data_IF_869800885761
#
_entry.id   IF_869800885761
#
_cell.length_a   1.000
_cell.length_b   1.000
_cell.length_c   1.000
_cell.angle_alpha   90.00
_cell.angle_beta   90.00
_cell.angle_gamma   90.00
#
_symmetry.space_group_name_H-M   'P 1'
#
loop_
_entity.id
_entity.type
_entity.pdbx_description
1 polymer ?
#
# COMPACT_ATOMS: atom_id res chain seq x y z
N UNK A 1 -25.86 9.76 -46.06
CA UNK A 1 -23.98 9.14 -46.00
C UNK A 1 -24.28 9.35 -44.66
N UNK A 2 -24.59 8.23 -43.78
CA UNK A 2 -24.62 8.17 -42.15
C UNK A 2 -23.60 7.71 -41.29
N UNK A 3 -22.83 8.65 -41.00
CA UNK A 3 -21.48 8.62 -40.54
C UNK A 3 -21.74 7.84 -38.85
N UNK A 4 -22.05 6.43 -38.96
CA UNK A 4 -21.59 5.69 -37.88
C UNK A 4 -20.74 5.95 -36.75
N UNK A 5 -20.35 7.27 -35.81
CA UNK A 5 -19.44 6.68 -35.42
C UNK A 5 -19.83 5.97 -33.79
N UNK A 6 -19.72 5.34 -33.80
CA UNK A 6 -19.51 4.18 -32.34
C UNK A 6 -18.65 4.91 -31.72
N UNK A 7 -19.44 5.88 -30.95
CA UNK A 7 -18.60 6.10 -29.78
C UNK A 7 -17.96 5.42 -28.78
N UNK A 8 -17.45 4.37 -28.94
CA UNK A 8 -16.34 3.25 -28.00
C UNK A 8 -16.31 4.27 -26.89
N UNK A 9 -16.58 4.67 -25.93
CA UNK A 9 -16.62 5.16 -24.71
C UNK A 9 -15.62 3.98 -24.10
N UNK A 10 -14.01 4.07 -23.30
CA UNK A 10 -13.62 3.24 -23.02
C UNK A 10 -14.13 2.97 -21.99
N UNK A 11 -14.27 1.39 -22.24
CA UNK A 11 -15.04 0.80 -21.18
C UNK A 11 -14.58 0.22 -20.16
N UNK A 12 -14.95 0.24 -18.75
CA UNK A 12 -14.31 0.01 -17.37
C UNK A 12 -14.53 -1.17 -17.28
N UNK A 13 -13.02 -1.60 -17.01
CA UNK A 13 -12.15 -2.68 -17.00
C UNK A 13 -12.87 -3.35 -15.40
N UNK A 14 -13.10 -3.74 -15.14
CA UNK A 14 -12.88 -4.88 -14.10
C UNK A 14 -11.76 -5.61 -13.69
N UNK A 15 -11.34 -6.19 -14.58
CA UNK A 15 -9.59 -6.84 -14.42
C UNK A 15 -8.34 -5.80 -14.03
N UNK A 16 -8.80 -4.44 -14.60
CA UNK A 16 -7.63 -3.43 -14.00
C UNK A 16 -7.83 -3.13 -12.80
N UNK A 17 -9.12 -2.99 -12.29
CA UNK A 17 -9.41 -2.61 -11.03
C UNK A 17 -9.04 -3.68 -10.26
N UNK A 18 -9.44 -4.82 -10.11
CA UNK A 18 -8.38 -5.96 -9.40
C UNK A 18 -7.23 -6.24 -9.52
N UNK A 19 -6.55 -5.45 -10.77
CA UNK A 19 -4.90 -5.40 -10.17
C UNK A 19 -4.37 -4.24 -9.98
N UNK A 20 -5.26 -3.38 -9.78
CA UNK A 20 -5.17 -1.94 -8.95
C UNK A 20 -5.36 -2.22 -7.36
N UNK A 21 -6.37 -2.94 -6.99
CA UNK A 21 -6.23 -2.86 -5.55
C UNK A 21 -5.59 -4.00 -5.12
N UNK A 22 -5.47 -5.21 -5.63
CA UNK A 22 -4.14 -6.14 -5.52
C UNK A 22 -3.10 -5.43 -5.30
N UNK A 23 -2.28 -4.62 -6.19
CA UNK A 23 -0.83 -3.62 -5.83
C UNK A 23 -0.83 -3.02 -4.80
N UNK A 24 -2.16 -2.17 -4.01
CA UNK A 24 -2.13 -1.44 -2.73
C UNK A 24 -2.26 -2.05 -1.79
N UNK A 25 -3.38 -3.45 -1.97
CA UNK A 25 -3.38 -4.44 -1.26
C UNK A 25 -1.91 -5.54 -0.44
N UNK A 26 -1.51 -5.77 -1.42
CA UNK A 26 0.01 -6.53 -1.67
C UNK A 26 0.47 -5.41 -0.35
N UNK A 27 1.07 -4.21 -0.45
CA UNK A 27 2.16 -3.61 0.56
C UNK A 27 1.82 -3.52 2.18
N UNK A 28 0.11 -3.47 2.05
CA UNK A 28 -0.12 -3.34 3.28
C UNK A 28 -0.56 -4.88 3.78
N UNK A 29 -1.45 -5.94 3.45
CA UNK A 29 -1.53 -7.61 3.96
C UNK A 29 -0.56 -8.26 3.87
N UNK A 30 0.25 -7.90 3.29
CA UNK A 30 2.08 -8.90 3.55
C UNK A 30 2.07 -8.59 4.69
N UNK A 31 2.92 -7.87 5.06
CA UNK A 31 3.13 -6.87 6.49
C UNK A 31 2.23 -7.54 7.52
N UNK A 32 0.95 -7.27 7.51
CA UNK A 32 0.02 -7.75 8.57
C UNK A 32 -0.31 -9.37 8.62
N UNK A 33 -0.23 -10.03 7.44
CA UNK A 33 -0.36 -11.67 7.30
C UNK A 33 0.78 -12.34 8.30
N UNK A 34 2.21 -11.29 8.09
CA UNK A 34 2.92 -12.03 8.47
C UNK A 34 3.22 -11.46 9.83
N UNK A 35 2.81 -10.20 10.57
CA UNK A 35 2.66 -9.82 12.05
C UNK A 35 1.51 -11.20 12.54
N UNK A 36 0.26 -11.43 11.56
CA UNK A 36 -0.69 -12.01 12.58
C UNK A 36 -0.49 -13.54 12.90
N UNK A 37 0.34 -13.77 11.98
CA UNK A 37 0.93 -15.64 11.94
C UNK A 37 2.03 -15.55 13.06
N UNK A 38 2.52 -14.41 13.88
CA UNK A 38 3.59 -14.18 14.95
C UNK A 38 2.44 -14.09 16.17
N UNK A 39 1.21 -14.08 15.99
CA UNK A 39 0.60 -13.62 17.45
C UNK A 39 0.76 -12.60 17.88
N UNK A 40 1.67 -11.76 17.27
CA UNK A 40 1.67 -10.32 18.22
C UNK A 40 0.38 -9.48 17.84
N UNK A 41 -0.30 -9.74 17.08
CA UNK A 41 -1.48 -8.51 16.54
C UNK A 41 -3.15 -9.14 16.26
N UNK A 42 -3.55 -8.88 16.85
CA UNK A 42 -4.95 -9.09 16.63
C UNK A 42 -5.74 -8.75 15.22
N UNK A 43 -7.08 -8.80 15.00
CA UNK A 43 -7.78 -9.15 13.33
C UNK A 43 -7.89 -7.05 12.94
N UNK A 44 -7.59 -6.48 13.80
CA UNK A 44 -7.80 -5.31 13.86
C UNK A 44 -6.61 -4.42 12.84
N UNK A 45 -5.44 -4.75 12.54
CA UNK A 45 -4.44 -4.30 11.72
C UNK A 45 -5.03 -4.54 10.46
N UNK A 46 -5.79 -6.26 10.41
CA UNK A 46 -5.95 -6.12 8.59
C UNK A 46 -6.67 -5.57 8.44
N UNK A 47 -7.80 -4.75 9.02
CA UNK A 47 -8.96 -3.92 8.86
C UNK A 47 -8.58 -2.85 8.54
N UNK A 48 -7.39 -2.04 9.66
CA UNK A 48 -6.98 -0.81 9.34
C UNK A 48 -5.84 -0.92 7.96
N UNK A 49 -5.32 -1.91 7.59
CA UNK A 49 -4.40 -1.80 6.60
C UNK A 49 -5.54 -2.17 4.94
N UNK A 50 -6.32 -2.66 5.20
CA UNK A 50 -7.39 -3.00 4.30
C UNK A 50 -7.72 -1.03 4.16
N UNK A 51 -8.24 -0.45 5.06
CA UNK A 51 -8.39 0.73 4.75
C UNK A 51 -7.76 1.51 4.77
N UNK A 52 -6.56 1.56 4.26
CA UNK A 52 -5.02 2.84 4.02
C UNK A 52 -4.86 2.28 2.73
N UNK A 53 -5.13 0.68 2.31
CA UNK A 53 -5.02 0.40 0.86
C UNK A 53 -6.34 1.09 0.10
N UNK A 54 -7.39 0.94 0.49
CA UNK A 54 -8.63 1.41 -0.56
C UNK A 54 -8.29 3.21 -0.67
N UNK A 55 -7.28 3.83 0.66
CA UNK A 55 -7.05 5.68 1.07
C UNK A 55 -6.19 5.83 -0.50
N UNK A 56 -5.37 5.01 -1.07
CA UNK A 56 -4.62 5.13 -2.15
C UNK A 56 -4.91 5.14 -3.62
N UNK A 57 -6.44 3.91 -3.54
CA UNK A 57 -6.88 4.23 -4.62
C UNK A 57 -7.86 5.33 -5.16
N UNK A 58 -7.84 6.21 -4.48
CA UNK A 58 -8.41 7.43 -4.62
C UNK A 58 -7.49 8.52 -5.49
N UNK A 59 -6.18 8.52 -5.92
CA UNK A 59 -5.56 9.07 -6.44
C UNK A 59 -5.84 8.49 -8.06
N UNK A 60 -5.56 7.19 -8.08
CA UNK A 60 -5.80 6.05 -8.59
C UNK A 60 -6.83 6.56 -9.87
N UNK A 61 -8.05 6.72 -9.16
CA UNK A 61 -9.35 6.59 -10.02
C UNK A 61 -9.29 8.60 -10.04
N UNK A 62 -9.22 9.43 -9.70
CA UNK A 62 -9.14 10.78 -10.18
C UNK A 62 -8.17 11.32 -11.51
N UNK A 63 -7.51 10.28 -11.95
CA UNK A 63 -6.11 10.57 -12.82
C UNK A 63 -5.89 9.20 -13.85
N UNK A 64 -7.47 8.68 -14.46
CA UNK A 64 -6.77 7.62 -15.23
C UNK A 64 -5.67 7.39 -16.28
N UNK A 65 -5.60 8.53 -16.63
CA UNK A 65 -4.44 8.94 -17.93
C UNK A 65 -3.07 8.78 -17.21
N UNK A 66 -2.70 8.99 -15.82
CA UNK A 66 -1.66 8.78 -15.38
C UNK A 66 -1.36 7.89 -13.99
N UNK A 67 -2.30 7.01 -13.98
CA UNK A 67 -2.06 5.58 -13.35
C UNK A 67 -0.99 4.99 -12.95
N UNK A 68 -0.35 4.70 -14.02
CA UNK A 68 1.12 4.30 -13.70
C UNK A 68 2.20 5.30 -13.56
N UNK A 69 2.07 6.39 -13.36
CA UNK A 69 2.99 7.12 -12.73
C UNK A 69 2.74 7.70 -11.24
N UNK A 70 1.43 7.69 -10.87
CA UNK A 70 0.58 7.93 -9.46
C UNK A 70 0.97 6.50 -8.82
N UNK A 71 0.48 5.37 -9.21
CA UNK A 71 1.21 3.84 -8.97
C UNK A 71 2.65 3.96 -8.51
N UNK A 72 3.30 4.23 -9.51
CA UNK A 72 4.94 4.33 -9.20
C UNK A 72 5.19 4.84 -8.41
N UNK A 73 4.43 6.01 -8.45
CA UNK A 73 5.02 7.30 -7.17
C UNK A 73 4.67 6.79 -5.67
N UNK A 74 3.22 6.56 -5.51
CA UNK A 74 2.56 5.82 -4.44
C UNK A 74 3.68 4.58 -4.19
N UNK A 75 3.44 3.56 -4.93
CA UNK A 75 4.01 2.28 -4.66
C UNK A 75 5.66 2.18 -4.31
N UNK A 76 6.04 2.88 -4.67
CA UNK A 76 7.81 3.54 -4.58
C UNK A 76 7.58 3.93 -3.52
N UNK A 77 6.87 4.77 -2.61
CA UNK A 77 6.36 5.24 -1.03
C UNK A 77 6.48 4.01 -0.16
N UNK A 78 5.06 3.70 -0.41
CA UNK A 78 4.69 2.18 0.35
C UNK A 78 5.87 1.19 0.27
N UNK A 79 6.06 0.85 -0.94
CA UNK A 79 6.97 -0.21 -0.99
C UNK A 79 8.44 -0.28 -0.12
N UNK A 80 9.08 1.07 -0.18
CA UNK A 80 10.34 1.96 0.86
C UNK A 80 9.64 1.48 2.29
N UNK A 81 8.59 2.20 3.08
CA UNK A 81 8.22 2.05 3.95
C UNK A 81 7.85 0.68 4.55
N UNK A 82 7.24 -0.09 3.61
CA UNK A 82 7.06 -1.43 3.58
C UNK A 82 8.37 -2.36 3.93
N UNK A 83 9.29 -2.40 3.41
CA UNK A 83 10.46 -2.99 3.24
C UNK A 83 11.46 -2.60 4.69
N UNK A 84 11.38 -1.64 4.96
CA UNK A 84 11.94 -1.14 5.95
C UNK A 84 11.45 -1.85 7.60
N UNK A 85 9.73 -1.87 7.53
CA UNK A 85 8.85 -2.41 8.44
C UNK A 85 9.33 -4.12 8.35
N UNK A 86 9.40 -4.81 6.99
CA UNK A 86 9.59 -6.03 6.33
C UNK A 86 11.14 -6.30 7.54
N UNK A 87 11.91 -5.63 6.97
CA UNK A 87 13.09 -5.49 7.60
C UNK A 87 13.39 -6.07 8.78
N UNK A 88 12.48 -4.76 9.74
CA UNK A 88 12.54 -5.02 11.41
C UNK A 88 12.00 -6.09 11.84
N UNK A 89 11.02 -6.08 11.44
CA UNK A 89 9.99 -7.51 11.81
C UNK A 89 11.11 -9.09 11.73
N UNK A 90 11.94 -9.32 10.77
CA UNK A 90 12.90 -9.85 10.49
C UNK A 90 14.34 -10.08 11.42
N UNK A 91 14.25 -9.23 11.68
CA UNK A 91 15.58 -8.97 12.65
C UNK A 91 14.99 -8.97 14.49
N UNK A 92 13.67 -8.25 14.54
CA UNK A 92 13.25 -7.88 16.07
C UNK A 92 12.21 -9.17 16.22
N UNK A 93 11.38 -9.53 15.47
CA UNK A 93 10.51 -10.29 15.51
C UNK A 93 8.81 -9.94 15.81
N UNK A 94 8.92 -8.39 15.97
CA UNK A 94 8.00 -7.81 16.38
C UNK A 94 7.13 -6.91 15.72
N UNK A 95 6.39 -6.61 15.64
CA UNK A 95 6.14 -5.10 14.73
C UNK A 95 6.52 -3.67 15.32
N UNK A 96 6.47 -2.91 14.36
CA UNK A 96 7.28 -1.28 14.50
C UNK A 96 6.46 -0.58 15.54
N UNK A 97 6.98 -0.26 16.28
CA UNK A 97 5.97 0.50 17.55
C UNK A 97 6.16 2.11 17.21
N UNK A 98 5.24 2.83 18.06
CA UNK A 98 6.34 4.39 17.97
C UNK A 98 7.10 4.70 18.55
N UNK A 99 7.60 4.25 19.71
CA UNK A 99 8.32 4.47 20.73
C UNK A 99 10.00 4.21 19.72
N UNK A 100 9.62 2.87 19.02
CA UNK A 100 10.97 2.73 18.15
C UNK A 100 11.36 4.01 17.01
N UNK A 101 9.92 4.43 16.50
CA UNK A 101 10.34 5.40 15.71
C UNK A 101 10.83 6.34 16.06
N UNK A 102 10.49 6.96 17.15
CA UNK A 102 10.52 7.87 18.27
C UNK A 102 12.35 8.09 18.79
N UNK A 103 12.79 6.60 18.67
CA UNK A 103 14.80 5.96 19.27
C UNK A 103 15.03 5.85 18.20
N UNK A 104 14.83 6.10 16.82
CA UNK A 104 15.28 5.89 15.17
C UNK A 104 15.56 7.35 14.86
N UNK A 105 14.78 8.42 15.46
CA UNK A 105 14.83 10.03 14.80
C UNK A 105 15.83 10.69 15.90
N UNK A 106 15.66 9.97 17.28
CA UNK A 106 17.14 10.51 17.99
C UNK A 106 18.52 9.62 17.88
N UNK A 107 18.41 8.77 16.74
CA UNK A 107 19.95 8.18 16.65
C UNK A 107 20.47 8.75 15.74
N UNK A 108 21.73 8.78 15.43
CA UNK A 108 22.34 9.22 14.79
C UNK A 108 22.71 8.14 13.56
N UNK A 109 23.37 8.79 12.04
CA UNK A 109 23.82 7.72 10.96
C UNK A 109 24.52 7.15 11.26
N UNK A 110 25.73 7.60 12.30
CA UNK A 110 26.89 6.41 12.40
C UNK A 110 26.47 5.38 13.59
N UNK A 111 25.47 5.71 14.43
CA UNK A 111 24.64 4.25 15.35
C UNK A 111 24.11 3.60 14.06
N UNK A 112 23.50 4.02 13.17
CA UNK A 112 22.59 3.28 12.44
C UNK A 112 23.57 2.41 11.42
N UNK A 113 24.17 3.27 10.81
CA UNK A 113 25.38 2.23 10.04
C UNK A 113 25.86 1.17 11.07
N UNK A 114 26.58 0.97 12.14
CA UNK A 114 26.59 0.03 13.02
C UNK A 114 26.02 -1.00 13.40
N UNK A 115 24.72 -0.43 13.41
CA UNK A 115 23.82 -1.75 13.48
C UNK A 115 23.04 -2.18 12.37
N UNK A 116 22.83 -1.02 11.14
CA UNK A 116 22.91 -2.01 10.18
C UNK A 116 24.06 -3.29 9.46
N UNK A 117 25.31 -3.16 10.04
CA UNK A 117 26.10 -4.21 9.41
C UNK A 117 26.28 -5.32 10.26
N UNK A 118 25.67 -4.97 11.15
CA UNK A 118 25.38 -6.20 12.56
C UNK A 118 24.31 -6.95 11.94
N UNK A 119 22.79 -6.76 12.07
CA UNK A 119 22.31 -7.06 11.53
C UNK A 119 21.99 -7.49 9.71
N UNK A 120 22.81 -7.09 9.06
CA UNK A 120 22.90 -7.52 7.78
C UNK A 120 23.08 -9.05 7.44
N UNK A 121 22.25 -9.50 6.97
CA UNK A 121 22.30 -11.36 6.30
C UNK A 121 22.05 -11.42 5.29
N UNK A 122 22.50 -12.70 4.75
CA UNK A 122 22.09 -12.99 2.97
C UNK A 122 20.64 -13.71 3.04
N UNK A 123 19.89 -13.50 4.73
CA UNK A 123 18.58 -14.19 4.55
C UNK A 123 17.65 -12.67 4.05
N UNK A 124 18.26 -11.76 4.85
CA UNK A 124 17.75 -10.40 4.67
C UNK A 124 17.47 -9.33 3.14
N UNK A 125 18.92 -10.16 2.69
CA UNK A 125 19.09 -9.72 1.30
C UNK A 125 17.83 -10.28 0.70
N UNK A 126 17.85 -12.02 0.27
CA UNK A 126 16.88 -12.53 -0.41
C UNK A 126 15.78 -12.06 -0.63
N UNK A 127 15.11 -11.90 1.05
CA UNK A 127 13.46 -11.60 1.29
C UNK A 127 13.58 -10.13 0.44
N UNK A 128 14.46 -10.00 1.11
CA UNK A 128 14.43 -8.20 0.05
C UNK A 128 14.00 -7.64 -1.50
N UNK A 129 15.09 -8.73 -1.93
CA UNK A 129 14.81 -9.39 -3.61
C UNK A 129 13.57 -9.70 -3.66
N UNK A 130 13.19 -10.32 -3.14
CA UNK A 130 11.93 -11.63 -3.44
C UNK A 130 10.87 -10.09 -3.48
N UNK A 131 10.55 -10.03 -2.64
CA UNK A 131 9.64 -8.82 -1.91
C UNK A 131 9.76 -7.85 -3.33
N UNK A 132 11.08 -7.21 -3.27
CA UNK A 132 10.70 -6.30 -4.64
C UNK A 132 10.32 -6.92 -6.05
N UNK A 133 10.73 -7.57 -5.94
CA UNK A 133 10.67 -8.72 -7.86
C UNK A 133 8.79 -8.57 -7.72
N UNK A 134 8.17 -9.59 -6.29
CA UNK A 134 7.16 -9.24 -6.47
C UNK A 134 6.29 -7.85 -6.89
N UNK A 135 6.40 -6.92 -6.01
CA UNK A 135 5.86 -5.76 -6.05
C UNK A 135 6.32 -5.03 -7.71
N UNK A 136 7.58 -5.06 -8.14
CA UNK A 136 7.35 -4.64 -9.42
C UNK A 136 7.10 -5.29 -10.44
N UNK A 137 6.73 -6.81 -10.64
CA UNK A 137 5.86 -7.48 -11.10
C UNK A 137 4.31 -7.32 -11.24
N UNK A 138 3.84 -7.00 -9.99
CA UNK A 138 2.61 -6.60 -9.75
C UNK A 138 2.02 -5.00 -10.53
N UNK A 139 3.02 -4.44 -10.39
CA UNK A 139 3.37 -2.66 -11.19
C UNK A 139 3.24 -3.17 -12.34
N UNK A 140 4.03 -4.29 -13.23
CA UNK A 140 3.72 -4.31 -14.68
C UNK A 140 2.58 -4.57 -15.04
N UNK A 141 1.87 -5.45 -14.18
CA UNK A 141 0.41 -5.68 -14.77
C UNK A 141 -0.78 -4.54 -14.53
N UNK A 142 -0.44 -3.52 -14.15
CA UNK A 142 -1.08 -2.18 -13.93
C UNK A 142 -1.76 -1.56 -15.01
N UNK A 143 -3.01 -1.94 -15.64
CA UNK A 143 -3.44 -1.56 -16.55
C UNK A 143 -4.63 0.29 -16.18
N UNK A 144 -4.63 0.89 -17.36
CA UNK A 144 -5.33 2.31 -17.13
C UNK A 144 -6.76 1.98 -16.94
N UNK A 145 -7.62 2.48 -15.86
CA UNK A 145 -8.55 2.06 -15.61
C UNK A 145 -9.17 3.50 -15.81
N UNK A 146 -10.47 3.29 -17.12
CA UNK A 146 -11.06 4.23 -17.28
C UNK A 146 -12.61 3.78 -16.64
N UNK A 147 -12.76 5.19 -15.90
CA UNK A 147 -13.90 4.91 -14.77
C UNK A 147 -14.58 5.99 -16.02
N UNK A 148 -16.35 6.43 -16.14
CA UNK A 148 -16.86 7.50 -16.44
C UNK A 148 -16.86 8.46 -15.15
N UNK A 149 -16.85 9.92 -15.87
CA UNK A 149 -16.70 11.02 -14.70
C UNK A 149 -17.27 11.62 -13.66
N UNK A 150 -18.41 10.77 -13.88
CA UNK A 150 -19.38 11.33 -12.39
C UNK A 150 -19.23 10.51 -11.30
N UNK A 151 -18.88 9.40 -11.75
CA UNK A 151 -18.87 7.82 -10.32
C UNK A 151 -17.23 8.26 -10.37
N UNK A 152 -16.05 9.24 -10.42
CA UNK A 152 -14.85 8.90 -10.04
C UNK A 152 -14.78 10.18 -8.48
N UNK A 153 -15.61 11.01 -8.49
CA UNK A 153 -16.42 11.76 -7.76
C UNK A 153 -16.41 11.37 -6.14
N UNK A 154 -17.70 10.42 -6.37
CA UNK A 154 -18.78 9.87 -5.79
C UNK A 154 -18.06 8.99 -5.14
N UNK A 155 -17.13 7.95 -5.94
CA UNK A 155 -16.44 6.59 -4.84
C UNK A 155 -15.39 7.41 -3.98
N UNK A 156 -14.49 8.22 -5.01
CA UNK A 156 -13.43 8.94 -4.16
C UNK A 156 -14.32 9.70 -2.84
N UNK A 157 -15.12 11.18 -2.75
CA UNK A 157 -15.76 11.00 -1.73
C UNK A 157 -16.78 9.97 -0.96
N UNK A 158 -16.69 8.94 -1.21
CA UNK A 158 -17.12 8.36 -0.43
C UNK A 158 -16.09 7.15 0.54
N UNK A 159 -15.47 6.71 -0.02
CA UNK A 159 -14.12 6.22 0.15
C UNK A 159 -13.45 6.89 1.83
N UNK A 160 -13.57 7.95 1.14
CA UNK A 160 -12.77 9.17 2.47
C UNK A 160 -13.57 9.03 3.82
N UNK A 161 -15.15 9.20 4.05
CA UNK A 161 -15.83 9.10 5.27
C UNK A 161 -15.64 7.66 5.57
N UNK A 162 -15.50 6.67 4.91
CA UNK A 162 -15.78 4.90 5.69
C UNK A 162 -14.32 4.75 5.99
N UNK A 163 -12.96 5.60 5.87
CA UNK A 163 -11.99 5.13 6.66
C UNK A 163 -11.58 5.90 7.60
N UNK A 164 -12.75 7.08 7.84
CA UNK A 164 -12.00 7.88 9.02
C UNK A 164 -13.35 7.12 10.20
N UNK A 165 -14.53 6.52 9.45
CA UNK A 165 -15.53 6.38 10.52
C UNK A 165 -15.07 5.14 11.62
N UNK A 166 -14.25 4.36 11.55
CA UNK A 166 -14.12 3.64 12.59
C UNK A 166 -12.70 4.39 13.36
N UNK A 167 -12.04 5.12 13.62
CA UNK A 167 -10.97 5.78 13.91
C UNK A 167 -11.80 7.05 14.93
N UNK A 168 -12.66 7.98 14.17
CA UNK A 168 -13.71 8.53 14.97
C UNK A 168 -14.52 7.73 16.26
N UNK A 169 -15.47 6.76 15.77
CA UNK A 169 -15.77 5.52 17.08
C UNK A 169 -14.52 5.28 18.04
N UNK A 170 -13.30 5.02 17.68
CA UNK A 170 -12.67 4.68 18.76
C UNK A 170 -12.31 5.86 19.53
N UNK A 171 -11.93 6.95 19.06
CA UNK A 171 -11.60 8.58 19.77
C UNK A 171 -12.77 8.75 20.73
N UNK A 172 -13.92 8.69 20.46
CA UNK A 172 -15.76 8.47 21.01
C UNK A 172 -15.27 7.70 22.18
N UNK A 173 -15.17 6.89 21.75
CA UNK A 173 -15.19 5.81 23.04
C UNK A 173 -14.25 5.74 23.99
N UNK A 174 -13.01 6.06 24.22
CA UNK A 174 -12.32 6.63 25.26
C UNK A 174 -12.25 7.82 26.02
#
# INVERSE_FOLDING_TARGET
MHLNTGQNTPAFSWSALGWAILYFCFFSTLLQVIIFSSGYSGTNGVRDSLLFSSLWLIPVFLFPGRIKIIAAVVGFILWATSLAALCYYFIYGHEFSQSVLFVMFETNAREAGEYFSQYFSLKLLFITLVYTAVSVFLWTRLRPVYIPSPWRGIVSFLLLPGSLFPVIISTISN
#
